data_IF_635369279515
#
_entry.id   IF_635369279515
#
_cell.length_a   1.000
_cell.length_b   1.000
_cell.length_c   1.000
_cell.angle_alpha   90.00
_cell.angle_beta   90.00
_cell.angle_gamma   90.00
#
_symmetry.space_group_name_H-M   'P 1'
#
loop_
_entity.id
_entity.type
_entity.pdbx_description
1 polymer ?
#
# COMPACT_ATOMS: atom_id res chain seq x y z
N UNK A 1 38.52 2.73 -16.81
CA UNK A 1 38.28 1.25 -15.24
C UNK A 1 38.16 2.37 -14.65
N UNK A 2 36.68 2.74 -14.06
CA UNK A 2 35.84 4.02 -13.36
C UNK A 2 36.00 2.77 -12.00
N UNK A 3 36.75 2.75 -10.87
CA UNK A 3 36.45 2.22 -9.45
C UNK A 3 34.70 2.03 -9.26
N UNK A 4 33.77 0.98 -8.86
CA UNK A 4 32.81 0.67 -8.34
C UNK A 4 32.98 1.19 -7.07
N UNK A 5 32.45 2.39 -6.75
CA UNK A 5 32.17 2.95 -5.35
C UNK A 5 31.19 1.91 -4.69
N UNK A 6 31.22 0.80 -4.28
CA UNK A 6 30.33 0.37 -3.19
C UNK A 6 29.58 1.71 -2.44
N UNK A 7 28.24 1.84 -2.45
CA UNK A 7 27.37 2.65 -1.17
C UNK A 7 27.49 2.37 -0.41
N UNK A 8 27.97 2.95 0.42
CA UNK A 8 28.21 3.10 1.70
C UNK A 8 26.92 2.92 2.55
N UNK A 9 26.67 1.81 3.24
CA UNK A 9 25.11 0.87 3.61
C UNK A 9 25.40 2.30 5.29
N UNK A 10 24.53 2.88 5.24
CA UNK A 10 24.27 3.82 6.82
C UNK A 10 24.33 3.21 8.16
N UNK A 11 24.04 3.43 9.33
CA UNK A 11 23.44 3.27 9.99
C UNK A 11 22.46 2.92 10.44
N UNK A 12 21.62 4.22 9.47
CA UNK A 12 20.56 4.09 9.30
C UNK A 12 19.42 2.81 8.52
N UNK A 13 20.10 2.71 7.97
CA UNK A 13 19.87 1.27 6.97
C UNK A 13 20.12 -0.18 7.48
N UNK A 14 20.99 0.35 8.29
CA UNK A 14 21.28 -1.05 9.20
C UNK A 14 20.26 -1.42 10.80
N UNK A 15 19.84 -0.48 11.19
CA UNK A 15 18.70 -0.14 11.87
C UNK A 15 17.41 -0.19 11.28
N UNK A 16 17.71 0.16 9.84
CA UNK A 16 15.97 -0.02 9.54
C UNK A 16 15.95 -1.38 9.06
N UNK A 17 17.24 -2.35 8.43
CA UNK A 17 17.14 -3.59 8.01
C UNK A 17 16.62 -4.55 9.25
N UNK A 18 17.15 -4.14 10.66
CA UNK A 18 17.07 -4.51 11.73
C UNK A 18 15.63 -4.69 12.08
N UNK A 19 15.13 -3.47 12.39
CA UNK A 19 13.43 -3.37 12.69
C UNK A 19 12.91 -4.43 11.57
N UNK A 20 12.97 -4.37 10.17
CA UNK A 20 11.97 -4.88 9.27
C UNK A 20 11.82 -6.49 9.44
N UNK A 21 13.47 -7.21 9.57
CA UNK A 21 13.71 -8.46 10.06
C UNK A 21 13.31 -8.94 11.38
N UNK A 22 12.73 -8.16 12.51
CA UNK A 22 12.17 -8.46 13.56
C UNK A 22 10.63 -8.94 13.69
N UNK A 23 10.92 -10.55 13.99
CA UNK A 23 9.87 -11.52 14.15
C UNK A 23 8.54 -10.93 14.87
N UNK A 24 8.68 -9.99 15.77
CA UNK A 24 7.74 -9.73 16.52
C UNK A 24 6.04 -9.44 15.38
N UNK A 25 6.85 -8.58 14.30
CA UNK A 25 5.27 -8.39 13.64
C UNK A 25 5.24 -9.49 12.68
N UNK A 26 5.85 -10.53 12.59
CA UNK A 26 5.12 -11.77 11.97
C UNK A 26 3.69 -12.29 11.91
N UNK A 27 3.25 -12.45 12.94
CA UNK A 27 2.30 -13.15 13.04
C UNK A 27 1.00 -12.50 12.59
N UNK A 28 0.98 -11.09 12.64
CA UNK A 28 0.16 -10.05 11.72
C UNK A 28 0.01 -10.27 9.94
N UNK A 29 1.20 -10.68 9.29
CA UNK A 29 1.24 -10.88 8.15
C UNK A 29 1.34 -12.53 7.36
N UNK A 30 1.75 -13.10 8.50
CA UNK A 30 2.57 -14.44 8.41
C UNK A 30 1.59 -15.51 7.55
N UNK A 31 0.32 -14.85 7.39
CA UNK A 31 -0.62 -15.82 5.80
C UNK A 31 -1.13 -14.65 5.09
N UNK A 32 -1.38 -15.32 4.04
CA UNK A 32 -2.08 -14.88 2.74
C UNK A 32 -3.15 -14.27 3.29
N UNK A 33 -3.82 -15.07 3.54
CA UNK A 33 -5.28 -14.32 4.37
C UNK A 33 -5.58 -13.09 5.04
N UNK A 34 -4.17 -13.12 6.40
CA UNK A 34 -3.84 -12.04 7.02
C UNK A 34 -3.20 -11.11 6.70
N UNK A 35 -3.02 -11.02 5.51
CA UNK A 35 -2.45 -9.93 4.50
C UNK A 35 -3.49 -9.17 3.71
N UNK A 36 -3.94 -9.80 3.10
CA UNK A 36 -5.21 -9.66 2.61
C UNK A 36 -6.46 -8.82 3.15
N UNK A 37 -6.33 -9.30 4.73
CA UNK A 37 -7.50 -8.66 5.14
C UNK A 37 -6.80 -7.65 5.76
N UNK A 38 -5.85 -7.30 5.91
CA UNK A 38 -4.89 -6.07 5.92
C UNK A 38 -5.18 -5.00 5.00
N UNK A 39 -4.56 -5.39 4.13
CA UNK A 39 -4.82 -4.58 2.47
C UNK A 39 -6.04 -3.85 2.31
N UNK A 40 -7.52 -4.69 2.68
CA UNK A 40 -8.70 -4.50 2.47
C UNK A 40 -9.33 -3.83 3.64
N UNK A 41 -8.76 -3.94 4.68
CA UNK A 41 -8.64 -2.78 5.72
C UNK A 41 -8.19 -1.58 5.64
N UNK A 42 -6.70 -1.16 5.03
CA UNK A 42 -6.42 -0.23 4.44
C UNK A 42 -7.32 0.42 3.54
N UNK A 43 -7.85 -0.07 2.78
CA UNK A 43 -8.67 0.07 1.59
C UNK A 43 -9.76 0.65 2.17
N UNK A 44 -10.47 0.26 2.99
CA UNK A 44 -11.88 0.57 3.59
C UNK A 44 -11.34 1.90 4.50
N UNK A 45 -10.43 1.95 5.00
CA UNK A 45 -10.25 2.88 6.04
C UNK A 45 -9.84 4.23 5.24
N UNK A 46 -9.08 4.05 4.20
CA UNK A 46 -8.68 4.82 3.12
C UNK A 46 -10.46 5.37 2.45
N UNK A 47 -10.72 4.43 2.05
CA UNK A 47 -12.44 5.47 1.44
C UNK A 47 -12.99 5.95 2.74
N UNK A 48 -13.38 5.63 4.26
CA UNK A 48 -13.74 6.47 5.05
C UNK A 48 -12.85 7.79 5.52
N UNK A 49 -11.58 7.89 5.10
CA UNK A 49 -10.93 8.80 5.27
C UNK A 49 -11.11 9.81 4.51
N UNK A 50 -11.07 9.38 2.94
CA UNK A 50 -11.93 9.96 1.54
C UNK A 50 -12.72 10.99 2.33
N UNK A 51 -14.11 9.91 2.67
CA UNK A 51 -15.48 10.56 2.54
C UNK A 51 -15.25 11.88 4.01
N UNK A 52 -14.64 11.39 5.47
CA UNK A 52 -14.72 12.53 5.85
C UNK A 52 -13.90 13.25 5.65
N UNK A 53 -13.01 13.55 5.12
CA UNK A 53 -12.25 14.95 4.18
C UNK A 53 -13.21 15.55 3.57
N UNK A 54 -13.89 14.39 2.15
CA UNK A 54 -14.83 15.30 1.68
C UNK A 54 -16.39 15.85 2.08
N UNK A 55 -16.63 15.55 3.37
CA UNK A 55 -17.65 15.78 4.25
C UNK A 55 -16.94 17.09 4.82
N UNK A 56 -15.92 17.30 5.65
CA UNK A 56 -15.10 18.35 6.39
C UNK A 56 -15.21 19.65 5.27
N UNK A 57 -14.75 19.17 4.44
CA UNK A 57 -14.12 20.31 3.13
C UNK A 57 -15.47 20.72 2.08
N UNK A 58 -16.35 20.27 1.67
CA UNK A 58 -17.61 20.50 0.84
C UNK A 58 -18.62 20.64 1.87
N UNK A 59 -18.84 20.22 2.68
CA UNK A 59 -20.36 19.56 3.88
C UNK A 59 -19.81 20.99 4.73
N UNK A 60 -18.83 21.57 5.46
CA UNK A 60 -18.42 22.39 6.50
C UNK A 60 -18.77 21.65 7.98
N UNK A 61 -18.81 19.94 7.64
CA UNK A 61 -18.99 19.43 9.16
C UNK A 61 -18.20 19.02 10.26
N UNK A 62 -17.93 20.10 11.18
CA UNK A 62 -16.90 19.94 11.68
C UNK A 62 -16.28 18.45 12.76
N UNK A 63 -17.58 17.46 12.62
CA UNK A 63 -17.14 15.98 13.45
C UNK A 63 -16.59 15.34 12.54
N UNK A 64 -16.42 15.28 11.48
CA UNK A 64 -15.96 14.43 10.03
C UNK A 64 -14.43 15.41 10.24
N UNK A 65 -14.15 16.09 10.65
CA UNK A 65 -12.63 16.57 10.78
C UNK A 65 -11.83 15.66 12.22
N UNK A 66 -12.91 15.39 13.17
CA UNK A 66 -12.67 14.45 13.92
C UNK A 66 -12.47 12.97 13.73
N UNK A 67 -13.73 12.51 12.63
CA UNK A 67 -13.48 11.26 12.11
C UNK A 67 -12.34 10.97 11.74
N UNK A 68 -12.07 11.66 10.26
CA UNK A 68 -10.43 12.09 10.10
C UNK A 68 -9.55 11.43 10.46
N UNK A 69 -9.55 12.51 11.60
CA UNK A 69 -8.08 12.16 13.12
C UNK A 69 -8.47 10.71 13.33
N UNK A 70 -9.64 10.36 13.79
CA UNK A 70 -9.97 8.84 14.29
C UNK A 70 -9.54 7.51 13.27
N UNK A 71 -9.67 7.90 12.00
CA UNK A 71 -9.02 7.09 10.98
C UNK A 71 -7.76 7.12 10.55
N UNK A 72 -6.91 7.96 10.68
CA UNK A 72 -5.88 8.44 10.63
C UNK A 72 -4.70 7.33 11.38
N UNK A 73 -4.76 7.02 12.36
CA UNK A 73 -4.18 5.85 13.28
C UNK A 73 -4.26 4.42 12.82
N UNK A 74 -5.55 3.90 12.98
CA UNK A 74 -5.34 2.70 12.23
C UNK A 74 -4.87 2.88 10.97
N UNK A 75 -5.22 3.71 10.02
CA UNK A 75 -4.52 3.66 8.40
C UNK A 75 -3.30 3.75 8.96
N UNK A 76 -2.57 4.43 9.66
CA UNK A 76 -1.31 4.53 9.63
C UNK A 76 -0.45 3.09 10.01
N UNK A 77 -1.31 2.42 10.76
CA UNK A 77 -0.89 1.06 11.56
C UNK A 77 -1.09 -0.03 10.60
N UNK A 78 -2.51 0.25 9.79
CA UNK A 78 -2.42 -0.97 8.84
C UNK A 78 -1.34 -0.86 7.44
N UNK A 79 -1.01 0.94 7.12
CA UNK A 79 0.17 0.96 6.66
C UNK A 79 1.67 0.13 6.67
N UNK A 80 2.28 0.88 8.20
CA UNK A 80 2.83 0.06 8.68
C UNK A 80 3.41 -1.38 8.71
N UNK A 81 2.22 -2.47 8.75
CA UNK A 81 1.77 -3.60 8.78
C UNK A 81 2.00 -4.12 7.15
N UNK A 82 1.36 -3.28 6.39
CA UNK A 82 1.69 -3.57 4.65
C UNK A 82 3.27 -3.39 4.37
N UNK A 83 3.68 -2.82 4.89
CA UNK A 83 5.23 -1.94 4.90
C UNK A 83 6.25 -2.86 5.78
N UNK A 84 5.52 -3.67 6.29
CA UNK A 84 6.23 -4.96 6.90
C UNK A 84 6.44 -6.29 6.53
N UNK A 85 4.83 -6.16 6.00
CA UNK A 85 5.13 -7.60 5.26
C UNK A 85 5.78 -7.52 4.01
N UNK A 86 6.03 -6.69 2.87
CA UNK A 86 6.64 -6.44 1.91
C UNK A 86 8.38 -6.63 2.19
N UNK A 87 8.87 -6.48 3.61
CA UNK A 87 10.09 -6.65 4.11
C UNK A 87 10.67 -5.08 3.95
N UNK A 88 10.12 -4.21 3.66
CA UNK A 88 10.00 -2.45 2.84
C UNK A 88 10.95 -2.66 2.11
N UNK A 89 10.63 -3.45 1.06
CA UNK A 89 10.49 -3.43 -0.39
C UNK A 89 9.80 -1.77 -1.25
N UNK A 90 9.18 -0.80 -0.60
CA UNK A 90 8.84 0.36 -0.91
C UNK A 90 9.87 1.59 0.10
N UNK A 91 10.72 1.14 0.77
CA UNK A 91 11.13 2.21 1.94
C UNK A 91 12.59 1.82 1.59
N UNK A 92 13.12 0.65 1.37
CA UNK A 92 14.47 0.44 0.84
C UNK A 92 15.05 0.93 -0.32
N UNK A 93 15.89 2.14 -0.39
CA UNK A 93 16.35 2.13 -1.48
C UNK A 93 16.93 1.52 -2.49
N UNK A 94 16.66 1.43 -4.04
CA UNK A 94 16.98 0.62 -5.28
C UNK A 94 18.65 0.25 -4.95
N UNK A 95 19.48 0.96 -4.62
CA UNK A 95 21.01 0.54 -4.39
C UNK A 95 20.99 -0.48 -3.43
N UNK A 96 20.30 -1.14 -2.39
CA UNK A 96 20.06 -2.05 -1.35
C UNK A 96 19.52 -3.03 -2.18
N UNK A 97 18.57 -3.16 -2.77
CA UNK A 97 18.23 -4.21 -3.72
C UNK A 97 18.52 -5.20 -4.53
N UNK A 98 18.81 -6.36 -4.04
CA UNK A 98 19.65 -7.35 -5.16
C UNK A 98 18.33 -7.27 -6.67
N UNK A 99 19.13 -8.06 -7.40
CA UNK A 99 18.52 -8.10 -9.07
C UNK A 99 16.98 -8.66 -8.53
N UNK A 100 16.69 -9.69 -7.89
CA UNK A 100 15.02 -10.34 -7.57
C UNK A 100 14.35 -9.17 -7.28
N UNK A 101 14.64 -8.54 -6.07
CA UNK A 101 13.75 -7.88 -5.50
C UNK A 101 13.80 -6.54 -6.36
N UNK A 102 14.71 -6.31 -7.39
CA UNK A 102 14.57 -5.11 -8.35
C UNK A 102 13.41 -5.81 -9.03
N UNK A 103 13.59 -6.64 -9.74
CA UNK A 103 12.86 -7.63 -10.63
C UNK A 103 10.81 -7.84 -10.05
N UNK A 104 10.82 -8.20 -8.67
CA UNK A 104 9.62 -7.64 -7.98
C UNK A 104 8.99 -6.66 -8.04
N UNK A 105 9.66 -5.67 -7.50
CA UNK A 105 9.10 -4.39 -7.90
C UNK A 105 8.81 -4.07 -8.81
N UNK A 106 9.83 -4.13 -9.92
CA UNK A 106 9.04 -3.53 -11.29
C UNK A 106 7.81 -4.02 -11.77
N UNK A 107 7.43 -5.50 -11.46
CA UNK A 107 6.43 -6.43 -11.67
C UNK A 107 5.25 -6.06 -10.62
N UNK A 108 5.20 -5.55 -10.00
CA UNK A 108 4.58 -4.67 -8.52
C UNK A 108 3.99 -3.43 -9.36
N UNK A 109 4.88 -2.87 -9.63
CA UNK A 109 4.60 -1.79 -10.78
C UNK A 109 3.94 -1.77 -11.73
N UNK A 110 4.35 -2.54 -12.39
CA UNK A 110 3.74 -2.49 -13.62
C UNK A 110 2.58 -3.17 -13.60
N UNK A 111 2.07 -4.29 -13.06
CA UNK A 111 0.65 -4.65 -12.62
C UNK A 111 -0.46 -3.25 -12.23
N UNK A 112 0.50 -2.38 -11.00
CA UNK A 112 0.06 -1.40 -10.52
C UNK A 112 -0.98 -0.39 -11.65
N UNK A 113 0.15 -0.01 -12.96
CA UNK A 113 -0.31 0.77 -13.79
C UNK A 113 -1.36 0.07 -14.53
N UNK A 114 -1.76 -1.21 -15.10
CA UNK A 114 -2.26 -2.18 -15.29
C UNK A 114 -4.15 -2.26 -14.54
N UNK A 115 -3.48 -2.41 -13.26
CA UNK A 115 -4.62 -2.41 -12.40
C UNK A 115 -5.52 -0.66 -12.44
N UNK A 116 -4.81 0.15 -12.27
CA UNK A 116 -5.44 1.59 -12.63
C UNK A 116 -5.76 2.08 -13.71
N UNK A 117 -5.19 1.29 -14.93
CA UNK A 117 -5.65 1.45 -16.73
C UNK A 117 -7.14 0.97 -16.59
N UNK A 118 -7.64 -0.10 -16.03
CA UNK A 118 -9.07 -0.76 -15.55
C UNK A 118 -9.92 0.04 -14.63
N UNK A 119 -9.33 0.78 -13.73
CA UNK A 119 -9.73 1.47 -12.70
C UNK A 119 -10.41 2.86 -13.20
N UNK A 120 -9.68 3.07 -14.01
CA UNK A 120 -9.87 4.66 -15.11
C UNK A 120 -10.98 4.38 -16.22
N UNK A 121 -10.89 3.01 -16.63
CA UNK A 121 -11.98 2.84 -17.35
C UNK A 121 -13.26 2.50 -16.74
N UNK A 122 -13.21 2.05 -15.55
CA UNK A 122 -14.80 2.13 -14.76
C UNK A 122 -14.78 3.33 -14.57
N UNK A 123 -14.10 4.09 -13.90
CA UNK A 123 -14.32 5.39 -13.29
C UNK A 123 -15.12 6.54 -14.85
N UNK A 124 -14.14 6.04 -16.26
CA UNK A 124 -14.84 6.87 -17.04
C UNK A 124 -16.38 6.57 -17.62
N UNK A 125 -15.90 4.80 -17.49
CA UNK A 125 -17.83 4.50 -18.13
C UNK A 125 -18.81 4.63 -16.57
N UNK A 126 -18.28 4.24 -15.89
CA UNK A 126 -19.71 5.39 -14.64
C UNK A 126 -19.92 6.12 -14.46
N UNK A 127 -19.17 7.36 -14.56
CA UNK A 127 -19.47 8.89 -14.47
C UNK A 127 -20.54 9.10 -15.94
N UNK A 128 -19.65 8.70 -17.62
CA UNK A 128 -20.67 8.48 -18.80
C UNK A 128 -22.06 7.98 -18.58
N UNK A 129 -21.99 7.12 -17.56
CA UNK A 129 -23.49 6.22 -17.60
C UNK A 129 -24.15 7.33 -16.31
N UNK A 130 -23.83 7.53 -15.52
CA UNK A 130 -24.04 8.44 -14.63
C UNK A 130 -25.20 9.72 -15.33
N UNK A 131 -23.86 10.13 -16.13
CA UNK A 131 -24.31 11.48 -17.30
C UNK A 131 -26.07 11.31 -18.20
N UNK A 132 -25.59 10.35 -18.70
CA UNK A 132 -26.90 9.37 -19.48
C UNK A 132 -27.94 9.47 -18.23
N UNK A 133 -28.00 9.34 -17.48
CA UNK A 133 -28.92 9.17 -16.38
C UNK A 133 -29.69 10.38 -15.46
N UNK A 134 -28.50 11.69 -16.26
CA UNK A 134 -29.23 12.64 -15.89
C UNK A 134 -28.82 13.37 -14.36
N UNK A 135 -27.68 12.54 -13.73
CA UNK A 135 -26.63 12.70 -12.83
C UNK A 135 -26.02 14.35 -13.19
N UNK A 136 -26.09 15.17 -12.29
CA UNK A 136 -25.30 16.35 -12.38
C UNK A 136 -23.40 16.20 -12.42
N UNK A 137 -22.53 16.35 -13.30
CA UNK A 137 -21.16 15.66 -13.28
C UNK A 137 -20.43 16.51 -12.24
N UNK A 138 -20.91 18.08 -12.31
CA UNK A 138 -20.11 19.27 -12.06
C UNK A 138 -19.65 19.22 -10.64
N UNK A 139 -20.25 19.09 -10.13
CA UNK A 139 -20.38 18.62 -8.85
C UNK A 139 -19.37 17.60 -8.04
N UNK A 140 -19.59 16.42 -9.00
CA UNK A 140 -19.05 14.99 -9.01
C UNK A 140 -17.25 15.49 -9.28
N UNK A 141 -16.87 15.98 -9.88
CA UNK A 141 -15.48 16.13 -10.66
C UNK A 141 -14.38 16.03 -10.09
N UNK A 142 -14.23 17.18 -8.46
CA UNK A 142 -13.25 17.04 -7.96
C UNK A 142 -13.42 15.80 -6.71
N UNK A 143 -14.84 15.74 -6.09
CA UNK A 143 -14.41 14.31 -5.18
C UNK A 143 -13.86 12.72 -6.07
N UNK A 144 -14.56 12.86 -7.04
CA UNK A 144 -14.00 11.73 -8.44
C UNK A 144 -12.42 11.74 -8.47
N UNK A 145 -11.78 13.09 -8.77
CA UNK A 145 -10.40 13.26 -9.33
C UNK A 145 -9.79 13.04 -8.02
N UNK A 146 -9.99 13.65 -7.00
CA UNK A 146 -9.69 13.50 -5.50
C UNK A 146 -9.45 12.09 -4.99
N UNK A 147 -10.55 11.06 -5.20
CA UNK A 147 -10.43 9.97 -5.15
C UNK A 147 -9.31 8.81 -5.85
N UNK A 148 -9.43 9.23 -6.92
CA UNK A 148 -8.52 8.60 -8.30
C UNK A 148 -6.98 8.93 -7.67
N UNK A 149 -7.15 9.85 -7.39
CA UNK A 149 -5.53 10.32 -7.02
C UNK A 149 -4.69 9.47 -5.97
N UNK A 150 -5.84 9.47 -4.94
CA UNK A 150 -5.36 8.82 -3.55
C UNK A 150 -5.10 7.34 -4.17
N UNK A 151 -6.24 6.80 -4.32
CA UNK A 151 -6.40 5.01 -4.95
C UNK A 151 -4.90 4.85 -6.00
N UNK A 152 -4.59 6.39 -6.77
CA UNK A 152 -3.77 5.78 -7.84
C UNK A 152 -2.08 5.93 -6.69
N UNK A 153 -2.28 6.62 -5.86
CA UNK A 153 -0.99 6.58 -5.31
C UNK A 153 -0.82 5.79 -4.20
N UNK A 154 -1.92 5.21 -3.24
CA UNK A 154 -1.75 4.01 -2.83
C UNK A 154 -1.48 2.39 -3.14
N UNK A 155 -2.06 2.62 -4.69
CA UNK A 155 -1.95 1.24 -5.46
C UNK A 155 -0.82 0.43 -5.64
N UNK A 156 0.79 1.16 -5.40
CA UNK A 156 1.36 0.12 -5.56
C UNK A 156 1.87 -0.62 -4.08
N UNK A 157 1.42 -0.09 -3.01
CA UNK A 157 1.30 -0.29 -1.55
C UNK A 157 0.25 -1.46 -1.80
N UNK A 158 -0.75 -1.61 -1.91
CA UNK A 158 -1.47 -2.27 -1.77
C UNK A 158 -1.33 -3.79 -2.80
N UNK A 159 -0.87 -3.84 -3.89
CA UNK A 159 -0.42 -4.81 -5.29
C UNK A 159 0.67 -5.45 -4.00
N UNK A 160 1.70 -4.72 -3.64
CA UNK A 160 2.64 -5.33 -3.15
C UNK A 160 2.18 -6.06 -1.90
N UNK A 161 1.57 -5.50 -0.90
CA UNK A 161 0.94 -6.19 0.01
C UNK A 161 0.46 -7.84 -0.34
N UNK A 162 -0.47 -7.76 -1.39
CA UNK A 162 -1.22 -8.99 -2.14
C UNK A 162 -0.47 -9.72 -3.37
N UNK A 163 0.45 -9.20 -3.25
CA UNK A 163 1.17 -10.05 -4.05
C UNK A 163 2.32 -10.61 -3.51
N UNK A 164 3.25 -10.06 -1.91
CA UNK A 164 3.71 -10.47 -0.81
C UNK A 164 3.49 -12.16 -0.60
N UNK A 165 4.92 -13.01 -1.20
CA UNK A 165 4.76 -14.30 -0.85
C UNK A 165 4.76 -14.51 0.57
N UNK A 166 4.24 -15.49 0.44
CA UNK A 166 4.29 -16.42 2.68
C UNK A 166 5.62 -16.55 2.50
N UNK A 167 6.06 -15.97 3.88
CA UNK A 167 7.31 -16.56 4.26
C UNK A 167 7.03 -18.08 5.08
N UNK A 168 7.68 -19.39 3.69
CA UNK A 168 7.93 -20.42 3.93
C UNK A 168 8.62 -20.41 5.35
N UNK A 169 7.24 -21.37 6.11
CA UNK A 169 8.03 -21.75 7.67
C UNK A 169 9.75 -22.14 7.72
N UNK A 170 10.38 -21.40 8.45
CA UNK A 170 11.66 -21.90 8.29
C UNK A 170 11.56 -23.62 8.82
N UNK A 171 11.38 -24.48 7.78
CA UNK A 171 11.89 -26.10 8.55
C UNK A 171 12.59 -25.90 9.87
N UNK A 172 12.31 -25.76 10.86
CA UNK A 172 12.79 -26.23 12.38
C UNK A 172 13.88 -27.36 12.23
N UNK A 173 15.32 -26.88 12.04
CA UNK A 173 16.29 -27.65 11.94
C UNK A 173 16.00 -28.90 12.78
N UNK A 174 15.34 -29.87 12.46
CA UNK A 174 14.97 -31.68 12.76
C UNK A 174 16.25 -32.00 12.71
N UNK A 175 16.42 -32.08 14.24
CA UNK A 175 17.62 -32.51 15.20
C UNK A 175 18.05 -34.22 13.77
N UNK A 176 19.31 -33.60 13.17
CA UNK A 176 20.27 -35.04 12.55
C UNK A 176 20.29 -35.51 13.77
N UNK A 177 19.35 -36.64 14.16
CA UNK A 177 19.88 -37.48 15.12
C UNK A 177 20.74 -38.64 14.95
N UNK A 178 21.29 -38.86 16.17
CA UNK A 178 21.83 -40.52 15.98
C UNK A 178 23.77 -40.52 16.17
#
# INVERSE_FOLDING_TARGET
>A
MKTDEQPTITGYDRRMYAIMNRREGAPLHATAARRRTVVVTHIALTAVGIACWLYSVLGDERWATFGMLGVLLPWCVAAGVINGATRGLLELRVRVLDERQRAEKNRVAARAQYVMMWLLLAVTVGTGLAGFAGVEIEGLIFPVLFSVFVVHWLMPLWLAGLMAADDLPEEDPAEEGA
#
